data_IF_275954449641
#
_entry.id   IF_275954449641
#
_cell.length_a   1.000
_cell.length_b   1.000
_cell.length_c   1.000
_cell.angle_alpha   90.00
_cell.angle_beta   90.00
_cell.angle_gamma   90.00
#
_symmetry.space_group_name_H-M   'P 1'
#
loop_
_entity.id
_entity.type
_entity.pdbx_description
1 polymer ?
#
# COMPACT_ATOMS: atom_id res chain seq x y z
N UNK A 1 21.83 0.41 14.33
CA UNK A 1 20.56 -0.39 14.24
C UNK A 1 20.23 -0.41 13.06
N UNK A 2 20.17 -2.21 12.61
CA UNK A 2 19.91 -2.54 11.43
C UNK A 2 18.69 -3.16 11.61
N UNK A 3 17.86 -3.24 10.67
CA UNK A 3 16.64 -4.14 9.93
C UNK A 3 16.79 -4.83 9.15
N UNK A 4 16.34 -6.14 9.81
CA UNK A 4 16.33 -7.33 9.11
C UNK A 4 14.91 -7.67 8.71
N UNK A 5 15.11 -7.32 6.84
CA UNK A 5 14.19 -7.30 6.18
C UNK A 5 13.21 -8.26 5.89
N UNK A 6 14.02 -9.42 6.06
CA UNK A 6 13.47 -11.23 5.71
C UNK A 6 12.17 -11.20 6.99
N UNK A 7 12.34 -11.39 7.98
CA UNK A 7 11.35 -11.45 9.06
C UNK A 7 10.45 -9.95 9.76
N UNK A 8 10.25 -9.49 7.78
CA UNK A 8 9.34 -8.21 8.47
C UNK A 8 8.36 -8.60 7.96
N UNK A 9 7.00 -7.88 9.34
CA UNK A 9 5.62 -8.07 8.50
C UNK A 9 4.91 -6.64 8.27
N UNK A 10 4.84 -5.77 7.29
CA UNK A 10 4.68 -4.82 7.17
C UNK A 10 3.25 -4.68 6.50
N UNK A 11 2.42 -3.49 7.36
CA UNK A 11 0.78 -2.97 6.89
C UNK A 11 1.59 -1.66 6.36
N UNK A 12 1.20 -1.46 5.15
CA UNK A 12 1.36 0.27 4.43
C UNK A 12 -0.51 0.50 4.37
N UNK A 13 -0.65 1.80 4.60
CA UNK A 13 -2.03 2.40 4.62
C UNK A 13 -1.51 3.40 3.43
N UNK A 14 -3.08 3.10 2.21
CA UNK A 14 -3.09 3.81 1.31
C UNK A 14 -3.94 4.58 1.33
N UNK A 15 -4.16 5.52 1.43
CA UNK A 15 -5.71 6.86 0.86
C UNK A 15 -5.93 6.22 -0.09
N UNK A 16 -5.40 6.20 -1.64
CA UNK A 16 -5.99 6.03 -2.54
C UNK A 16 -4.78 5.03 -3.18
N UNK A 17 -5.58 4.53 -4.48
CA UNK A 17 -4.84 3.65 -4.92
C UNK A 17 -3.96 4.40 -5.72
N UNK A 18 -2.35 4.12 -5.50
CA UNK A 18 -0.60 4.77 -5.94
C UNK A 18 0.01 5.59 -5.14
N UNK A 19 -0.72 5.59 -4.09
CA UNK A 19 0.15 6.51 -3.13
C UNK A 19 1.15 5.21 -2.06
N UNK A 20 1.11 3.97 -2.38
CA UNK A 20 1.73 3.34 -1.70
C UNK A 20 3.12 3.00 -2.43
N UNK A 21 3.03 2.97 -3.98
CA UNK A 21 4.00 2.77 -4.50
C UNK A 21 4.87 4.32 -4.65
N UNK A 22 4.00 5.32 -4.77
CA UNK A 22 4.55 7.00 -4.69
C UNK A 22 5.27 7.37 -3.27
N UNK A 23 4.69 6.91 -2.20
CA UNK A 23 5.47 7.30 -1.17
C UNK A 23 6.32 5.90 -0.45
N UNK A 24 5.80 4.79 -0.55
CA UNK A 24 6.63 3.54 -0.16
C UNK A 24 6.94 2.32 -1.07
N UNK A 25 7.35 2.69 -2.15
CA UNK A 25 7.81 1.91 -3.41
C UNK A 25 8.78 1.43 -2.90
N UNK A 26 9.91 2.03 -2.45
CA UNK A 26 11.67 1.85 -2.26
C UNK A 26 11.25 0.96 -0.89
N UNK A 27 10.43 1.03 0.07
CA UNK A 27 10.25 0.05 1.26
C UNK A 27 9.44 -1.30 0.79
N UNK A 28 8.45 -1.22 -0.06
CA UNK A 28 8.20 -2.30 -0.64
C UNK A 28 9.12 -3.22 -1.35
N UNK A 29 9.95 -2.73 -2.34
CA UNK A 29 11.26 -3.10 -2.86
C UNK A 29 12.21 -4.00 -1.94
N UNK A 30 12.49 -3.62 -1.00
CA UNK A 30 13.02 -3.56 -0.29
C UNK A 30 12.79 -5.06 0.82
N UNK A 31 11.68 -4.73 0.56
CA UNK A 31 10.99 -5.77 1.95
C UNK A 31 10.74 -7.23 0.84
N UNK A 32 10.30 -7.07 -0.51
CA UNK A 32 9.81 -7.88 -1.47
C UNK A 32 11.30 -8.91 -1.55
N UNK A 33 12.15 -7.91 -2.14
CA UNK A 33 13.79 -8.34 -2.32
C UNK A 33 14.42 -9.26 -1.10
N UNK A 34 14.24 -8.70 0.05
CA UNK A 34 15.00 -9.43 0.98
C UNK A 34 13.85 -11.08 1.58
N UNK A 35 12.80 -11.20 1.03
CA UNK A 35 11.61 -12.26 1.60
C UNK A 35 10.65 -11.90 2.45
N UNK A 36 10.97 -10.74 2.36
CA UNK A 36 9.65 -10.34 3.83
C UNK A 36 8.37 -10.15 3.60
N UNK A 37 7.38 -9.98 4.19
CA UNK A 37 5.73 -9.65 3.97
C UNK A 37 5.36 -8.53 3.79
N UNK A 38 4.63 -8.02 2.88
CA UNK A 38 4.26 -6.45 2.66
C UNK A 38 2.83 -6.71 2.19
N UNK A 39 1.81 -6.02 2.74
CA UNK A 39 0.51 -6.00 2.37
C UNK A 39 -0.05 -4.53 2.50
N UNK A 40 -0.73 -3.78 1.83
CA UNK A 40 -1.03 -2.53 1.26
C UNK A 40 -3.00 -2.48 1.50
N UNK A 41 -3.28 -1.86 2.42
CA UNK A 41 -4.65 -1.55 2.57
C UNK A 41 -5.06 -0.35 2.13
N UNK A 42 -5.69 -0.40 0.85
CA UNK A 42 -6.49 0.86 0.28
C UNK A 42 -7.66 1.40 1.85
N UNK A 43 -7.29 2.26 1.71
CA UNK A 43 -8.59 3.55 2.62
C UNK A 43 -9.50 3.43 1.90
N UNK A 44 -9.47 4.39 0.44
CA UNK A 44 -11.08 4.24 -0.99
C UNK A 44 -10.39 3.55 -2.54
N UNK A 45 -11.16 3.68 -3.19
CA UNK A 45 -10.85 3.30 -4.48
C UNK A 45 -10.45 4.65 -5.26
N UNK A 46 -10.15 5.20 -5.05
CA UNK A 46 -10.00 6.38 -5.73
C UNK A 46 -11.47 6.95 -6.26
N UNK A 47 -11.95 8.36 -6.25
CA UNK A 47 -12.57 8.74 -7.42
C UNK A 47 -11.50 9.89 -8.22
N UNK A 48 -12.84 9.57 -9.53
CA UNK A 48 -11.72 10.21 -10.85
C UNK A 48 -11.22 11.99 -10.05
N UNK A 49 -9.94 11.87 -10.58
CA UNK A 49 -9.42 13.49 -9.99
C UNK A 49 -9.85 13.94 -11.17
N UNK A 50 -11.43 14.16 -11.49
CA UNK A 50 -12.00 15.19 -11.89
C UNK A 50 -12.39 16.24 -10.36
N UNK A 51 -12.37 15.74 -9.43
CA UNK A 51 -13.09 17.04 -8.38
C UNK A 51 -14.41 17.24 -8.36
N UNK A 52 -15.33 16.24 -8.98
CA UNK A 52 -16.84 16.44 -8.76
C UNK A 52 -17.25 15.20 -7.89
N UNK A 53 -16.61 14.66 -7.21
CA UNK A 53 -16.92 13.35 -6.43
C UNK A 53 -17.12 13.99 -4.69
N UNK A 54 -17.95 14.83 -4.73
CA UNK A 54 -18.01 14.79 -3.30
C UNK A 54 -18.81 14.27 -2.26
N UNK A 55 -19.25 12.93 -2.90
CA UNK A 55 -19.85 11.79 -1.74
C UNK A 55 -20.12 10.97 -1.97
N UNK A 56 -19.40 9.75 -1.65
CA UNK A 56 -19.45 8.33 -1.36
C UNK A 56 -18.52 7.81 -0.84
N UNK A 57 -18.99 7.01 0.74
CA UNK A 57 -17.73 6.46 1.22
C UNK A 57 -17.62 4.53 0.95
N UNK A 58 -17.36 4.38 -0.51
CA UNK A 58 -16.60 3.50 -0.53
C UNK A 58 -15.62 2.19 0.14
N UNK A 59 -16.48 2.00 1.32
CA UNK A 59 -15.30 1.46 1.84
C UNK A 59 -14.99 -0.40 1.25
N UNK A 60 -13.76 -0.02 0.46
CA UNK A 60 -13.62 -1.51 0.25
C UNK A 60 -11.89 -1.66 0.20
N UNK A 61 -11.99 -2.30 1.18
CA UNK A 61 -10.56 -2.72 1.61
C UNK A 61 -10.28 -3.88 0.85
N UNK A 62 -9.71 -3.10 0.16
CA UNK A 62 -8.86 -4.37 -1.30
C UNK A 62 -7.48 -4.28 -0.79
N UNK A 63 -6.89 -5.48 -0.67
CA UNK A 63 -5.63 -5.26 -0.17
C UNK A 63 -4.88 -6.77 -1.23
N UNK A 64 -3.69 -5.50 -2.09
CA UNK A 64 -3.03 -6.44 -2.22
C UNK A 64 -1.66 -7.01 -1.89
N UNK A 65 -1.19 -8.52 -2.05
CA UNK A 65 -0.16 -9.04 -1.50
C UNK A 65 0.84 -9.13 -2.71
N UNK A 66 2.20 -8.32 -2.13
CA UNK A 66 3.37 -8.09 -3.49
C UNK A 66 4.05 -9.88 -2.72
N UNK A 67 4.06 -10.66 -3.42
CA UNK A 67 5.14 -12.00 -3.57
C UNK A 67 6.49 -11.99 -2.84
N UNK A 68 7.12 -12.39 -2.83
CA UNK A 68 8.10 -12.28 -2.20
C UNK A 68 8.91 -13.73 -3.70
#
# INVERSE_FOLDING_TARGET
MTINWADQRTLILAPHPDDEVIGCGGLISRISEAGGQGHVMYLTIGADGSGSDCCWPTWLSASIWYPT
#
